data_IF_358042970350
#
_entry.id   IF_358042970350
#
_cell.length_a   1.000
_cell.length_b   1.000
_cell.length_c   1.000
_cell.angle_alpha   90.00
_cell.angle_beta   90.00
_cell.angle_gamma   90.00
#
_symmetry.space_group_name_H-M   'P 1'
#
loop_
_entity.id
_entity.type
_entity.pdbx_description
1 polymer ?
#
# COMPACT_ATOMS: atom_id res chain seq x y z
N UNK A 1 -9.62 27.92 -3.02
CA UNK A 1 -9.07 27.09 -1.93
C UNK A 1 -8.94 25.55 -2.48
N UNK A 2 -7.31 25.15 -2.05
CA UNK A 2 -6.89 24.09 -2.15
C UNK A 2 -6.99 22.85 -1.38
N UNK A 3 -8.12 21.99 -1.39
CA UNK A 3 -8.04 20.73 -0.66
C UNK A 3 -6.64 20.00 -0.43
N UNK A 4 -6.29 19.34 0.95
CA UNK A 4 -5.33 18.07 0.78
C UNK A 4 -5.94 17.16 -0.41
N UNK A 5 -4.73 16.38 -1.22
CA UNK A 5 -4.51 15.19 -2.09
C UNK A 5 -5.01 14.09 -1.26
N UNK A 6 -5.85 13.33 -1.65
CA UNK A 6 -6.07 12.25 -1.06
C UNK A 6 -5.07 11.77 -0.34
N UNK A 7 -3.81 11.43 -1.44
CA UNK A 7 -2.47 11.01 -0.79
C UNK A 7 -1.98 11.37 0.66
N UNK A 8 -1.94 12.91 0.48
CA UNK A 8 -1.70 13.67 1.46
C UNK A 8 -2.78 13.12 2.96
N UNK A 9 -4.25 13.14 2.89
CA UNK A 9 -5.08 12.45 3.43
C UNK A 9 -4.72 11.03 4.08
N UNK A 10 -4.41 10.07 3.44
CA UNK A 10 -3.95 8.91 3.85
C UNK A 10 -1.97 8.77 4.54
N UNK A 11 -1.44 9.69 4.25
CA UNK A 11 -0.57 9.83 4.59
C UNK A 11 -0.37 10.66 6.22
N UNK A 12 -1.17 11.39 6.23
CA UNK A 12 -1.56 12.04 7.44
C UNK A 12 -2.21 11.20 8.28
N UNK A 13 -3.18 10.43 8.06
CA UNK A 13 -3.81 9.60 9.00
C UNK A 13 -3.20 7.91 9.07
N UNK A 14 -2.26 7.52 8.39
CA UNK A 14 -0.88 6.42 8.88
C UNK A 14 0.07 7.62 9.17
N UNK A 15 0.38 8.48 9.72
CA UNK A 15 1.70 8.86 10.06
C UNK A 15 2.74 8.86 9.59
N UNK A 16 2.94 9.06 8.24
CA UNK A 16 4.18 9.03 7.14
C UNK A 16 4.43 10.40 6.76
N UNK A 17 3.76 10.79 7.25
CA UNK A 17 3.95 13.02 7.08
C UNK A 17 5.20 13.24 7.79
N UNK A 18 6.61 13.89 6.82
CA UNK A 18 7.60 14.38 7.72
C UNK A 18 6.86 15.95 8.60
N UNK A 19 7.70 16.14 9.56
CA UNK A 19 6.85 17.14 10.54
C UNK A 19 5.92 18.28 10.02
N UNK A 20 7.26 19.12 8.82
CA UNK A 20 6.64 20.22 8.18
C UNK A 20 5.56 20.08 7.56
N UNK A 21 5.06 18.90 6.53
CA UNK A 21 3.74 19.06 5.90
C UNK A 21 2.47 18.59 7.32
N UNK A 22 3.35 17.61 7.97
CA UNK A 22 1.99 17.39 9.39
C UNK A 22 1.32 18.33 9.92
N UNK A 23 1.96 19.56 10.67
CA UNK A 23 1.37 20.77 10.56
C UNK A 23 0.58 21.45 10.26
N UNK A 24 1.25 21.34 8.94
CA UNK A 24 0.58 21.69 7.29
C UNK A 24 -0.77 21.50 7.38
N UNK A 25 -0.83 20.22 7.39
CA UNK A 25 -2.21 19.53 7.30
C UNK A 25 -3.03 19.57 8.05
N UNK A 26 -2.33 19.55 9.48
CA UNK A 26 -3.18 19.72 10.70
C UNK A 26 -3.90 21.20 10.83
N UNK A 27 -3.31 22.40 10.63
CA UNK A 27 -4.16 23.55 10.33
C UNK A 27 -4.81 23.57 9.16
N UNK A 28 -4.80 22.99 8.45
CA UNK A 28 -5.69 22.91 7.58
C UNK A 28 -7.09 22.25 7.56
N UNK A 29 -6.93 20.59 8.29
CA UNK A 29 -7.96 19.85 8.56
C UNK A 29 -8.80 20.81 9.60
N UNK A 30 -8.04 22.00 10.88
CA UNK A 30 -8.70 22.78 11.46
C UNK A 30 -9.60 23.93 11.10
N UNK A 31 -8.65 24.33 9.48
CA UNK A 31 -9.61 25.43 9.11
C UNK A 31 -10.51 24.66 8.33
N UNK A 32 -10.37 23.47 7.56
CA UNK A 32 -11.25 23.08 6.34
C UNK A 32 -12.43 21.83 6.67
N UNK A 33 -13.53 21.73 6.98
CA UNK A 33 -13.98 20.77 6.94
C UNK A 33 -14.40 19.42 6.59
N UNK A 34 -14.42 19.91 5.24
CA UNK A 34 -14.59 18.65 3.80
C UNK A 34 -13.05 17.63 4.69
N UNK A 35 -11.77 18.30 5.01
CA UNK A 35 -10.66 17.61 4.93
C UNK A 35 -11.16 17.06 6.08
N UNK A 36 -11.55 17.40 7.04
CA UNK A 36 -11.73 16.90 8.21
C UNK A 36 -12.72 15.40 8.36
N UNK A 37 -13.98 16.04 7.37
CA UNK A 37 -14.27 14.54 7.11
C UNK A 37 -13.29 13.12 6.51
N UNK A 38 -12.76 14.24 5.58
CA UNK A 38 -12.31 13.12 4.47
C UNK A 38 -11.38 12.45 5.62
N UNK A 39 -10.42 12.84 6.46
CA UNK A 39 -9.78 12.05 7.53
C UNK A 39 -10.49 11.55 8.07
N UNK A 40 -11.41 11.76 8.96
CA UNK A 40 -12.54 10.61 9.29
C UNK A 40 -13.03 9.50 8.81
N UNK A 41 -13.11 9.59 7.75
CA UNK A 41 -13.37 8.21 6.82
C UNK A 41 -12.62 7.40 6.19
N UNK A 42 -11.04 7.84 6.39
CA UNK A 42 -9.75 7.54 6.38
C UNK A 42 -9.61 6.62 7.33
N UNK A 43 -9.55 7.34 8.47
CA UNK A 43 -9.18 6.53 9.98
C UNK A 43 -10.26 5.78 10.05
N UNK A 44 -12.05 5.50 9.85
CA UNK A 44 -12.64 4.50 9.71
C UNK A 44 -12.19 3.29 9.31
N UNK A 45 -11.67 3.66 7.78
CA UNK A 45 -11.59 2.18 6.79
C UNK A 45 -10.13 1.48 7.24
N UNK A 46 -9.27 2.59 7.78
CA UNK A 46 -8.16 1.85 8.34
C UNK A 46 -8.13 1.35 9.59
N UNK A 47 -9.37 1.47 10.45
CA UNK A 47 -9.52 0.82 11.52
C UNK A 47 -10.56 -0.46 11.26
N UNK A 48 -11.82 -0.52 10.47
CA UNK A 48 -12.03 -1.95 9.66
C UNK A 48 -11.33 -2.70 9.57
N UNK A 49 -10.14 -2.80 8.40
CA UNK A 49 -9.05 -3.18 7.85
C UNK A 49 -8.01 -3.70 8.45
N UNK A 50 -7.63 -3.04 9.92
CA UNK A 50 -7.18 -3.64 11.07
C UNK A 50 -7.71 -4.54 12.13
N UNK A 51 -9.35 -4.23 11.86
CA UNK A 51 -10.25 -5.06 12.78
C UNK A 51 -10.42 -6.58 12.05
N UNK A 52 -10.64 -6.13 10.77
CA UNK A 52 -11.45 -7.69 10.02
C UNK A 52 -10.32 -8.01 9.71
N UNK A 53 -8.63 -8.10 9.65
CA UNK A 53 -7.41 -8.84 9.34
C UNK A 53 -6.81 -9.15 10.48
N UNK A 54 -7.34 -9.16 11.77
CA UNK A 54 -6.91 -9.85 13.39
C UNK A 54 -7.94 -11.19 13.88
N UNK A 55 -8.45 -11.00 12.91
CA UNK A 55 -9.83 -12.30 12.91
C UNK A 55 -9.26 -13.46 12.18
N UNK A 56 -7.92 -13.69 11.28
CA UNK A 56 -7.74 -14.22 10.21
C UNK A 56 -6.03 -14.68 9.79
N UNK A 57 -5.52 -13.58 9.96
CA UNK A 57 -3.67 -13.50 10.65
C UNK A 57 -3.60 -13.93 11.41
N UNK A 58 -2.94 -15.08 11.22
CA UNK A 58 -2.60 -16.26 13.12
C UNK A 58 -1.40 -15.91 12.72
N UNK A 59 -0.73 -15.09 13.78
CA UNK A 59 1.14 -15.18 13.75
C UNK A 59 1.43 -16.60 13.76
N UNK A 60 2.47 -17.38 13.31
CA UNK A 60 2.81 -18.55 13.14
C UNK A 60 4.06 -18.83 14.74
N UNK A 61 3.45 -19.49 15.37
CA UNK A 61 4.34 -20.34 16.36
C UNK A 61 5.56 -20.49 16.49
N UNK A 62 6.02 -20.78 14.86
CA UNK A 62 7.78 -20.49 14.84
C UNK A 62 8.67 -19.64 14.69
N UNK A 63 7.26 -18.15 13.75
CA UNK A 63 8.13 -16.97 14.20
C UNK A 63 7.94 -16.26 15.24
N UNK A 64 7.56 -16.47 16.02
CA UNK A 64 7.37 -16.31 17.36
C UNK A 64 8.61 -16.72 18.30
N UNK A 65 8.56 -18.02 18.29
CA UNK A 65 9.90 -18.78 18.96
C UNK A 65 11.29 -18.05 18.14
N UNK A 66 11.36 -18.08 16.87
CA UNK A 66 12.83 -17.75 16.29
C UNK A 66 12.71 -16.14 16.54
N UNK A 67 11.76 -15.15 16.69
CA UNK A 67 12.01 -13.81 17.07
C UNK A 67 12.05 -13.77 18.64
N UNK A 68 11.86 -14.82 19.63
CA UNK A 68 11.83 -14.64 20.90
C UNK A 68 13.51 -15.52 21.19
N UNK A 69 14.21 -15.98 20.37
CA UNK A 69 15.85 -16.42 20.47
C UNK A 69 16.40 -15.44 19.57
N UNK A 70 16.25 -14.25 19.10
CA UNK A 70 17.19 -13.36 18.48
C UNK A 70 17.12 -12.61 20.28
N UNK A 71 19.08 -12.31 20.34
CA UNK A 71 19.39 -12.08 21.83
C UNK A 71 19.29 -10.78 21.67
N UNK A 72 19.02 -9.77 22.57
CA UNK A 72 18.80 -8.27 22.95
C UNK A 72 20.59 -7.85 22.71
N UNK A 73 21.73 -8.20 22.83
CA UNK A 73 22.78 -7.74 23.04
C UNK A 73 23.36 -8.52 22.11
N UNK A 74 24.30 -8.68 21.52
CA UNK A 74 25.31 -9.30 20.97
C UNK A 74 26.50 -8.73 21.74
N UNK A 75 27.21 -9.14 22.24
CA UNK A 75 28.86 -9.43 21.94
C UNK A 75 29.33 -9.55 21.11
N UNK A 76 29.64 -8.34 19.68
CA UNK A 76 30.73 -8.69 18.49
C UNK A 76 31.74 -8.69 18.75
N UNK A 77 32.30 -9.55 18.62
CA UNK A 77 33.98 -9.59 18.75
C UNK A 77 34.87 -9.07 17.99
N UNK A 78 35.59 -8.37 18.08
CA UNK A 78 36.50 -7.68 17.71
C UNK A 78 36.86 -8.10 16.05
N UNK A 79 36.84 -8.94 15.91
CA UNK A 79 37.15 -9.38 14.35
C UNK A 79 35.96 -9.69 13.91
N UNK A 80 34.74 -9.64 13.78
CA UNK A 80 33.12 -9.50 13.30
C UNK A 80 33.02 -7.92 13.28
N UNK A 81 33.64 -6.82 13.71
CA UNK A 81 33.66 -5.66 13.69
C UNK A 81 34.61 -5.44 12.53
N UNK A 82 35.92 -6.34 12.06
CA UNK A 82 36.83 -5.66 11.30
C UNK A 82 36.63 -6.82 10.06
N UNK A 83 35.92 -7.68 9.68
CA UNK A 83 35.16 -8.50 8.84
C UNK A 83 34.25 -7.56 8.43
N UNK A 84 33.77 -6.97 8.58
CA UNK A 84 32.19 -6.15 8.27
C UNK A 84 31.25 -7.13 7.50
N UNK A 85 30.94 -7.91 8.57
CA UNK A 85 29.80 -9.02 8.53
C UNK A 85 28.79 -8.39 9.34
N UNK A 86 28.99 -7.28 10.28
CA UNK A 86 27.42 -7.19 11.05
C UNK A 86 27.13 -5.75 10.65
N UNK A 87 26.32 -5.03 10.88
CA UNK A 87 25.41 -3.39 10.84
C UNK A 87 26.59 -2.83 11.23
N UNK A 88 26.85 -2.24 10.51
CA UNK A 88 27.70 -0.36 11.06
C UNK A 88 27.27 0.13 10.58
N UNK A 89 27.79 1.41 11.31
CA UNK A 89 27.43 2.67 11.44
C UNK A 89 28.13 3.73 10.65
N UNK A 90 28.60 4.52 9.76
CA UNK A 90 29.86 5.25 9.40
C UNK A 90 29.28 6.69 10.26
N UNK A 91 30.59 7.70 10.37
CA UNK A 91 30.79 8.76 10.99
C UNK A 91 29.72 9.76 10.79
N UNK A 92 28.59 9.73 9.73
CA UNK A 92 28.08 9.96 9.49
C UNK A 92 26.28 9.78 9.89
N UNK A 93 26.10 8.63 10.68
CA UNK A 93 25.07 7.93 11.15
C UNK A 93 24.19 7.32 10.36
N UNK A 94 24.90 6.92 9.07
CA UNK A 94 24.34 6.04 7.69
C UNK A 94 24.79 4.27 8.44
N UNK A 95 23.20 3.39 8.48
CA UNK A 95 23.88 2.07 8.46
C UNK A 95 24.43 1.50 7.58
N UNK A 96 24.95 0.69 7.62
CA UNK A 96 25.84 -0.32 6.69
C UNK A 96 25.75 -1.57 6.66
N UNK A 97 25.28 -2.48 5.88
CA UNK A 97 24.98 -3.79 6.40
C UNK A 97 25.35 -4.79 5.14
N UNK A 98 26.37 -5.47 5.30
CA UNK A 98 27.15 -6.47 3.69
C UNK A 98 26.11 -7.65 3.78
N UNK A 99 25.67 -7.22 2.36
CA UNK A 99 24.60 -8.64 2.19
C UNK A 99 25.75 -9.38 1.32
N UNK A 100 26.11 -10.12 2.16
CA UNK A 100 26.91 -11.69 1.19
C UNK A 100 26.39 -11.98 -0.53
N UNK A 101 26.71 -11.66 -1.30
CA UNK A 101 25.90 -11.83 -2.42
C UNK A 101 26.18 -13.71 -2.72
N UNK A 102 24.80 -13.92 -2.93
CA UNK A 102 24.53 -15.13 -2.99
C UNK A 102 25.74 -15.89 -4.30
N UNK A 103 26.54 -17.08 -3.58
CA UNK A 103 27.24 -17.90 -4.08
C UNK A 103 26.46 -18.43 -5.21
N UNK A 104 26.07 -17.74 -6.18
CA UNK A 104 25.36 -18.47 -7.56
C UNK A 104 26.96 -19.72 -8.02
N UNK A 105 26.11 -20.67 -8.12
CA UNK A 105 27.00 -21.78 -8.57
C UNK A 105 27.38 -21.89 -10.30
N UNK A 106 27.60 -20.81 -10.52
CA UNK A 106 27.96 -20.29 -11.31
C UNK A 106 28.50 -21.94 -12.42
N UNK A 107 28.12 -22.65 -12.78
CA UNK A 107 28.72 -24.07 -13.38
C UNK A 107 29.36 -22.92 -14.70
N UNK A 108 30.29 -23.10 -14.56
CA UNK A 108 31.28 -22.85 -15.97
C UNK A 108 30.63 -23.15 -16.79
N UNK A 109 30.42 -22.12 -17.63
CA UNK A 109 29.28 -21.91 -18.90
C UNK A 109 30.94 -22.57 -20.37
N UNK A 110 30.50 -23.70 -20.98
CA UNK A 110 31.55 -23.64 -21.87
C UNK A 110 31.83 -21.92 -23.07
N UNK A 111 33.10 -22.49 -23.07
CA UNK A 111 33.57 -20.75 -24.09
C UNK A 111 33.18 -21.17 -25.30
N UNK A 112 32.15 -19.32 -25.45
CA UNK A 112 32.52 -19.23 -26.88
C UNK A 112 30.80 -18.67 -27.50
N UNK A 113 30.06 -17.61 -27.01
CA UNK A 113 29.37 -16.71 -27.67
C UNK A 113 29.70 -15.62 -28.04
N UNK A 114 30.71 -14.72 -28.83
CA UNK A 114 30.24 -13.39 -29.32
C UNK A 114 29.05 -12.76 -29.20
N UNK A 115 29.06 -11.92 -28.26
CA UNK A 115 27.46 -11.16 -28.06
C UNK A 115 27.60 -9.96 -29.07
N UNK A 116 26.96 -10.12 -30.11
CA UNK A 116 26.84 -8.98 -31.13
C UNK A 116 25.95 -8.02 -30.48
N UNK A 117 26.44 -7.30 -30.13
CA UNK A 117 25.77 -5.93 -29.62
C UNK A 117 25.09 -5.26 -31.06
N UNK A 118 23.62 -5.11 -30.87
CA UNK A 118 23.29 -4.70 -31.56
C UNK A 118 22.42 -3.50 -31.19
N UNK A 119 23.04 -2.51 -32.08
CA UNK A 119 22.90 -1.10 -32.07
C UNK A 119 21.75 -0.85 -33.22
N UNK A 120 20.71 -0.67 -32.78
CA UNK A 120 19.49 0.15 -32.37
C UNK A 120 19.74 1.18 -33.04
N UNK A 121 20.06 1.94 -34.31
CA UNK A 121 19.51 2.94 -34.94
C UNK A 121 18.14 3.44 -34.83
N UNK A 122 17.71 4.43 -34.40
CA UNK A 122 16.29 5.51 -35.03
C UNK A 122 15.98 5.87 -35.79
N UNK A 123 14.96 5.67 -36.32
CA UNK A 123 14.57 5.93 -37.55
C UNK A 123 13.09 6.38 -37.53
N UNK A 124 12.72 7.77 -37.30
CA UNK A 124 11.45 8.19 -37.43
C UNK A 124 10.14 8.06 -38.34
N UNK A 125 9.40 7.83 -38.36
CA UNK A 125 8.35 7.40 -39.20
C UNK A 125 7.65 8.20 -38.79
N UNK A 126 6.74 9.20 -39.37
CA UNK A 126 5.82 10.29 -39.38
C UNK A 126 4.70 9.26 -39.66
N UNK A 127 3.48 9.34 -39.72
CA UNK A 127 2.00 8.57 -39.94
C UNK A 127 0.89 9.66 -39.87
N UNK A 128 0.51 10.12 -41.03
CA UNK A 128 -0.13 11.12 -41.02
C UNK A 128 -1.66 11.43 -40.54
N UNK A 129 -2.71 12.21 -40.46
CA UNK A 129 -3.62 12.31 -40.01
C UNK A 129 -4.38 11.66 -40.95
N UNK A 130 -5.66 10.80 -40.93
CA UNK A 130 -6.75 10.11 -41.20
C UNK A 130 -7.99 10.35 -41.35
N UNK A 131 -8.80 11.97 -41.50
CA UNK A 131 -9.98 11.87 -41.70
C UNK A 131 -11.17 10.62 -41.90
N UNK A 132 -12.03 10.56 -41.12
CA UNK A 132 -12.82 9.14 -41.52
C UNK A 132 -14.38 9.15 -40.69
N UNK A 133 -15.27 9.81 -41.45
CA UNK A 133 -16.76 10.44 -41.74
C UNK A 133 -17.03 8.79 -42.50
N UNK A 134 -18.03 7.90 -41.24
CA UNK A 134 -18.92 6.78 -41.66
C UNK A 134 -20.18 7.14 -40.87
N UNK A 135 -21.17 7.63 -42.03
CA UNK A 135 -22.47 7.66 -41.63
C UNK A 135 -23.47 6.31 -41.34
N UNK A 136 -24.18 6.15 -40.31
CA UNK A 136 -24.96 5.40 -40.11
C UNK A 136 -25.77 4.52 -41.15
N UNK A 137 -26.23 3.65 -40.64
CA UNK A 137 -27.97 3.17 -40.70
C UNK A 137 -28.44 2.31 -39.21
N UNK A 138 -29.34 2.85 -38.87
CA UNK A 138 -30.71 2.98 -37.92
C UNK A 138 -31.05 1.36 -38.19
N UNK A 139 -31.33 0.53 -37.52
CA UNK A 139 -32.05 -0.58 -37.90
C UNK A 139 -33.02 -1.25 -36.29
N UNK A 140 -34.13 -0.68 -36.39
CA UNK A 140 -35.45 -1.51 -35.77
C UNK A 140 -35.73 -2.76 -34.85
N UNK A 141 -35.99 -2.80 -33.49
CA UNK A 141 -36.69 -3.61 -33.36
C UNK A 141 -36.01 -4.83 -32.34
N UNK A 142 -36.07 -4.68 -30.93
CA UNK A 142 -36.91 -5.57 -30.31
C UNK A 142 -37.37 -5.35 -28.73
N UNK A 143 -38.22 -4.71 -28.25
CA UNK A 143 -38.24 -5.16 -26.87
C UNK A 143 -38.59 -6.16 -26.05
N UNK A 144 -37.96 -6.53 -24.87
CA UNK A 144 -38.36 -7.31 -24.27
C UNK A 144 -39.29 -6.74 -22.83
N UNK A 145 -40.45 -5.98 -22.57
CA UNK A 145 -41.32 -6.06 -21.56
C UNK A 145 -41.52 -8.00 -20.92
N UNK A 146 -40.96 -7.62 -19.67
CA UNK A 146 -41.45 -8.12 -18.08
C UNK A 146 -41.25 -7.48 -16.73
N UNK A 147 -42.25 -7.25 -16.43
CA UNK A 147 -42.42 -7.58 -14.67
C UNK A 147 -42.11 -7.08 -13.70
N UNK A 148 -42.88 -5.85 -13.48
CA UNK A 148 -43.22 -6.08 -11.94
C UNK A 148 -42.55 -6.07 -10.72
N UNK A 149 -42.31 -5.86 -9.40
CA UNK A 149 -41.90 -6.53 -8.48
C UNK A 149 -42.76 -7.55 -7.40
N UNK A 150 -42.12 -8.04 -6.50
CA UNK A 150 -42.49 -7.40 -5.08
C UNK A 150 -41.63 -7.27 -4.04
N UNK A 151 -42.08 -7.12 -2.81
CA UNK A 151 -41.51 -7.25 -1.26
C UNK A 151 -39.80 -6.51 -0.75
N UNK A 152 -40.32 -5.04 -0.56
CA UNK A 152 -39.78 -4.76 0.86
C UNK A 152 -39.71 -5.88 1.71
N UNK A 153 -38.72 -6.13 2.30
CA UNK A 153 -38.57 -6.67 3.48
C UNK A 153 -37.58 -5.48 4.27
N UNK A 154 -38.58 -5.16 5.17
CA UNK A 154 -37.75 -4.38 6.73
C UNK A 154 -36.80 -5.29 7.14
N UNK A 155 -35.25 -4.23 6.63
CA UNK A 155 -34.59 -4.31 8.00
C UNK A 155 -34.45 -3.28 9.25
N UNK A 156 -35.28 -3.69 10.75
CA UNK A 156 -35.90 -2.93 11.40
C UNK A 156 -34.66 -2.54 12.31
N UNK A 157 -34.66 -1.63 12.43
CA UNK A 157 -33.27 -0.81 13.94
C UNK A 157 -34.14 -1.69 15.02
N UNK A 158 -32.98 -2.48 15.52
CA UNK A 158 -32.76 -3.08 16.90
C UNK A 158 -32.52 -2.23 17.50
N UNK A 159 -33.58 -1.43 18.66
CA UNK A 159 -33.24 -0.80 19.85
C UNK A 159 -32.82 -1.77 20.74
N UNK A 160 -31.70 -1.52 21.11
CA UNK A 160 -31.19 -2.25 22.67
C UNK A 160 -31.80 -1.49 24.25
N UNK A 161 -32.81 -2.01 24.73
CA UNK A 161 -33.28 -1.25 26.05
C UNK A 161 -32.56 -2.04 26.93
N UNK A 162 -31.18 -1.08 27.49
CA UNK A 162 -30.69 -1.12 28.80
C UNK A 162 -31.37 -0.88 29.85
N UNK A 163 -31.62 -2.09 30.65
CA UNK A 163 -32.53 -2.05 32.03
C UNK A 163 -31.77 -1.36 32.95
N UNK A 164 -31.21 -0.24 33.49
CA UNK A 164 -30.76 0.23 34.40
C UNK A 164 -31.45 -0.80 35.80
N UNK A 165 -31.05 -1.80 36.12
CA UNK A 165 -31.20 -2.69 37.54
C UNK A 165 -30.50 -1.65 38.56
N UNK A 166 -31.76 -0.89 39.37
CA UNK A 166 -30.90 -0.16 40.44
C UNK A 166 -31.48 -0.87 41.65
N UNK A 167 -29.88 -1.31 42.23
CA UNK A 167 -30.10 -2.13 43.42
C UNK A 167 -30.79 -1.33 44.53
N UNK A 168 -31.55 -1.47 45.42
CA UNK A 168 -31.19 -0.37 46.80
C UNK A 168 -31.50 -1.60 47.67
#
# INVERSE_FOLDING_TARGET
MTHLSTEAVAAYVDGELAPVPHERAERHIHECMECAYAVGVQFQCKQSLRSSESDDVSVPQTLMQRLGNIPFSAELDERDRLTGRGIGVDEGGRFEFSVAAPTSDRRPGPPGSLRRSRVFKGGAALVAIGVGLTLSPTILGDEPDFVNSPASDGHQPRTVHVVHEQSK
#
